data_IF_170351755730
#
_entry.id   IF_170351755730
#
_cell.length_a   1.000
_cell.length_b   1.000
_cell.length_c   1.000
_cell.angle_alpha   90.00
_cell.angle_beta   90.00
_cell.angle_gamma   90.00
#
_symmetry.space_group_name_H-M   'P 1'
#
loop_
_entity.id
_entity.type
_entity.pdbx_description
1 polymer ?
#
# COMPACT_ATOMS: atom_id res chain seq x y z
N UNK A 1 -43.24 54.17 5.26
CA UNK A 1 -42.03 53.67 3.94
C UNK A 1 -41.87 52.20 5.15
N UNK A 2 -42.57 51.10 4.77
CA UNK A 2 -42.30 49.78 4.74
C UNK A 2 -41.46 49.13 4.40
N UNK A 3 -40.11 48.40 4.56
CA UNK A 3 -38.97 47.66 4.28
C UNK A 3 -39.88 46.66 4.54
N UNK A 4 -39.66 45.35 3.32
CA UNK A 4 -40.18 43.88 3.55
C UNK A 4 -38.66 43.81 3.67
N UNK A 5 -38.66 42.77 5.02
CA UNK A 5 -37.79 41.68 4.48
C UNK A 5 -38.02 40.07 4.57
N UNK A 6 -37.52 39.69 3.09
CA UNK A 6 -38.18 38.23 2.86
C UNK A 6 -36.52 37.27 3.77
N UNK A 7 -37.19 36.58 4.09
CA UNK A 7 -36.10 35.34 4.61
C UNK A 7 -36.53 34.68 3.88
N UNK A 8 -35.30 34.01 3.27
CA UNK A 8 -35.00 32.79 2.72
C UNK A 8 -34.94 31.73 3.47
N UNK A 9 -35.29 30.69 3.71
CA UNK A 9 -35.55 29.51 4.45
C UNK A 9 -34.13 28.72 3.94
N UNK A 10 -32.89 28.78 5.16
CA UNK A 10 -31.96 27.58 4.74
C UNK A 10 -32.64 26.16 4.59
N UNK A 11 -32.46 24.92 3.71
CA UNK A 11 -32.75 24.06 3.79
C UNK A 11 -32.30 23.20 4.60
N UNK A 12 -33.46 22.40 5.69
CA UNK A 12 -32.86 21.39 6.48
C UNK A 12 -31.91 20.78 6.79
N UNK A 13 -30.56 20.52 6.83
CA UNK A 13 -29.82 19.32 6.98
C UNK A 13 -29.13 18.81 8.41
N UNK A 14 -30.23 18.17 8.74
CA UNK A 14 -30.10 17.52 10.06
C UNK A 14 -28.62 17.33 10.44
N UNK A 15 -28.48 16.61 12.08
CA UNK A 15 -27.07 16.61 12.58
C UNK A 15 -26.58 15.44 12.65
N UNK A 16 -25.85 15.30 11.63
CA UNK A 16 -24.85 14.00 11.49
C UNK A 16 -22.95 14.40 11.28
N UNK A 17 -22.73 14.40 13.11
CA UNK A 17 -21.43 14.23 13.58
C UNK A 17 -20.21 14.13 12.44
N UNK A 18 -19.87 15.27 12.60
CA UNK A 18 -18.49 15.09 12.01
C UNK A 18 -17.12 14.86 12.98
N UNK A 19 -17.76 13.49 13.48
CA UNK A 19 -16.21 12.71 14.33
C UNK A 19 -16.50 10.97 14.21
N UNK A 20 -16.23 10.89 12.78
CA UNK A 20 -16.21 9.71 12.63
C UNK A 20 -14.75 9.17 11.39
N UNK A 21 -14.22 9.68 11.57
CA UNK A 21 -12.38 9.30 11.29
C UNK A 21 -11.42 9.76 12.10
N UNK A 22 -10.37 8.57 12.19
CA UNK A 22 -9.46 8.36 13.54
C UNK A 22 -9.75 7.73 14.73
N UNK A 23 -10.40 6.69 14.45
CA UNK A 23 -10.46 5.75 15.87
C UNK A 23 -9.77 4.61 14.91
N UNK A 24 -8.42 4.23 14.95
CA UNK A 24 -7.68 3.13 14.64
C UNK A 24 -7.73 2.51 16.49
N UNK A 25 -8.63 1.15 16.90
CA UNK A 25 -8.84 0.71 17.97
C UNK A 25 -8.11 -0.45 17.70
N UNK A 26 -6.67 -0.13 18.08
CA UNK A 26 -5.63 -1.48 18.58
C UNK A 26 -6.33 -2.59 19.31
N UNK A 27 -6.83 -3.75 18.92
CA UNK A 27 -7.12 -4.83 19.31
C UNK A 27 -5.17 -5.37 19.55
N UNK A 28 -4.74 -5.71 20.61
CA UNK A 28 -4.22 -6.04 21.23
C UNK A 28 -4.28 -7.69 21.09
N UNK A 29 -3.51 -8.14 19.95
CA UNK A 29 -3.58 -9.55 19.35
C UNK A 29 -2.36 -9.68 20.01
N UNK A 30 -2.04 -10.78 20.70
CA UNK A 30 -0.30 -11.25 20.57
C UNK A 30 -0.40 -12.37 19.43
N UNK A 31 0.50 -11.85 18.26
CA UNK A 31 0.57 -11.97 16.77
C UNK A 31 1.81 -12.57 17.59
N UNK A 32 2.17 -13.81 17.51
CA UNK A 32 3.30 -14.41 17.32
C UNK A 32 4.24 -13.80 16.15
N UNK A 33 5.23 -12.85 15.90
CA UNK A 33 5.72 -12.83 14.27
C UNK A 33 6.94 -13.77 14.46
N UNK A 34 6.19 -14.94 14.03
CA UNK A 34 7.45 -15.71 13.83
C UNK A 34 7.86 -15.65 12.26
N UNK A 35 9.68 -15.21 12.65
CA UNK A 35 9.91 -14.21 10.85
C UNK A 35 10.43 -14.94 10.12
N UNK A 36 9.62 -16.30 10.01
CA UNK A 36 10.09 -17.10 8.66
C UNK A 36 9.47 -16.97 7.20
N UNK A 37 9.48 -15.91 6.48
CA UNK A 37 8.81 -15.41 5.52
C UNK A 37 9.44 -15.87 4.76
N UNK A 38 8.87 -16.54 3.63
CA UNK A 38 10.22 -16.99 2.65
C UNK A 38 10.05 -15.84 1.65
N UNK A 39 11.09 -15.54 1.09
CA UNK A 39 11.65 -14.78 1.05
C UNK A 39 12.05 -14.87 -0.94
N UNK A 40 11.58 -13.44 -1.30
CA UNK A 40 12.04 -13.79 -3.19
C UNK A 40 11.76 -12.86 -3.72
N UNK A 41 12.58 -12.82 -4.81
CA UNK A 41 12.29 -11.94 -5.69
C UNK A 41 11.51 -12.40 -7.49
N UNK A 42 11.01 -11.36 -7.87
CA UNK A 42 10.80 -11.83 -9.30
C UNK A 42 12.03 -10.84 -10.44
N UNK A 43 12.59 -11.91 -10.87
CA UNK A 43 13.70 -11.69 -12.08
C UNK A 43 12.31 -11.01 -13.37
N UNK A 44 13.37 -10.31 -14.48
CA UNK A 44 12.97 -9.58 -15.84
C UNK A 44 12.21 -10.96 -16.33
N UNK A 45 12.84 -12.16 -16.48
CA UNK A 45 12.73 -13.14 -16.91
C UNK A 45 11.57 -14.23 -16.43
N UNK A 46 11.02 -13.48 -15.35
CA UNK A 46 9.52 -14.06 -14.62
C UNK A 46 10.00 -14.84 -13.41
N UNK A 47 11.66 -15.37 -13.51
CA UNK A 47 12.03 -16.61 -12.83
C UNK A 47 11.82 -15.90 -11.14
N UNK A 48 11.42 -17.00 -10.96
CA UNK A 48 11.51 -16.37 -9.22
C UNK A 48 12.91 -17.12 -8.54
N UNK A 49 13.73 -16.30 -7.68
CA UNK A 49 14.73 -16.48 -6.62
C UNK A 49 14.34 -16.11 -5.27
N UNK A 50 15.32 -17.03 -4.61
CA UNK A 50 15.12 -16.98 -2.77
C UNK A 50 16.23 -15.32 -3.10
N UNK A 51 15.65 -14.16 -1.80
CA UNK A 51 16.37 -13.44 -1.40
C UNK A 51 16.68 -12.97 -0.03
N UNK A 52 17.54 -12.27 -0.46
CA UNK A 52 18.15 -11.39 1.22
C UNK A 52 17.30 -10.33 1.59
N UNK A 53 16.73 -10.10 3.29
CA UNK A 53 16.36 -9.11 3.69
C UNK A 53 16.97 -8.05 2.59
N UNK A 54 17.96 -7.23 2.67
CA UNK A 54 19.05 -6.21 1.96
C UNK A 54 18.14 -6.20 0.42
N UNK A 55 17.69 -7.27 -0.31
CA UNK A 55 17.37 -6.96 -1.64
C UNK A 55 15.88 -6.21 -1.72
N UNK A 56 15.54 -6.26 -0.46
CA UNK A 56 13.75 -5.91 -0.62
C UNK A 56 13.85 -3.89 -0.48
N UNK A 57 15.20 -3.89 0.41
CA UNK A 57 15.19 -2.19 0.34
C UNK A 57 15.88 -1.40 -0.96
N UNK A 58 17.03 -2.70 -1.82
CA UNK A 58 17.67 -1.76 -2.58
C UNK A 58 16.71 -1.45 -3.90
N UNK A 59 17.23 -1.27 -4.93
CA UNK A 59 16.77 -1.19 -6.31
C UNK A 59 16.80 -2.22 -6.97
N UNK A 60 16.84 -3.18 -7.35
CA UNK A 60 17.10 -4.39 -8.01
C UNK A 60 16.88 -4.50 -9.72
N UNK A 61 15.83 -3.97 -10.06
CA UNK A 61 15.01 -4.09 -11.30
C UNK A 61 16.04 -3.47 -12.35
N UNK A 62 16.32 -2.13 -12.54
CA UNK A 62 16.95 -2.18 -13.77
C UNK A 62 18.62 -1.33 -13.68
N UNK A 63 19.10 -0.86 -14.77
CA UNK A 63 20.41 -0.13 -14.41
C UNK A 63 20.51 1.21 -15.44
N UNK A 64 21.37 2.07 -14.42
CA UNK A 64 21.42 2.97 -15.70
C UNK A 64 22.54 3.46 -16.46
N UNK A 65 22.53 4.15 -17.71
CA UNK A 65 23.63 4.24 -18.37
C UNK A 65 24.89 5.33 -17.69
N UNK A 66 24.28 6.12 -16.67
CA UNK A 66 25.01 6.99 -16.10
C UNK A 66 24.50 7.31 -14.57
N UNK A 67 25.31 7.33 -13.64
CA UNK A 67 25.03 7.34 -12.35
C UNK A 67 24.37 6.61 -11.54
N UNK A 68 24.96 5.56 -11.95
CA UNK A 68 24.08 4.00 -11.77
C UNK A 68 23.80 4.17 -9.97
N UNK A 69 25.22 3.89 -9.57
CA UNK A 69 24.98 4.08 -8.16
C UNK A 69 24.19 5.37 -7.29
N UNK A 70 23.91 6.07 -7.65
CA UNK A 70 23.25 7.01 -7.36
C UNK A 70 22.09 7.10 -7.15
N UNK A 71 21.55 6.74 -8.41
CA UNK A 71 20.50 6.57 -8.90
C UNK A 71 19.60 5.35 -7.59
N UNK A 72 20.46 4.10 -7.67
CA UNK A 72 20.08 3.37 -7.11
C UNK A 72 19.91 3.29 -5.45
N UNK A 73 20.90 4.28 -5.44
CA UNK A 73 20.83 4.95 -3.52
C UNK A 73 19.48 5.64 -3.12
N UNK A 74 19.19 6.78 -4.22
CA UNK A 74 18.15 7.54 -4.12
C UNK A 74 16.36 6.69 -4.28
N UNK A 75 16.61 5.59 -4.55
CA UNK A 75 15.79 4.45 -4.20
C UNK A 75 15.88 3.20 -2.84
N UNK A 76 16.81 3.54 -2.39
CA UNK A 76 17.04 2.78 -0.99
C UNK A 76 15.74 3.02 -0.35
N UNK A 77 15.08 1.98 0.28
CA UNK A 77 14.34 2.11 1.52
C UNK A 77 14.47 1.25 2.59
N UNK A 78 15.15 1.67 3.62
CA UNK A 78 14.69 0.50 4.64
C UNK A 78 13.46 0.75 5.36
N UNK A 79 12.69 -0.21 5.69
CA UNK A 79 11.48 -0.45 6.52
C UNK A 79 11.49 -1.40 7.00
N UNK A 80 10.64 -1.77 7.85
CA UNK A 80 10.28 -2.69 8.93
C UNK A 80 9.50 -3.95 8.14
N UNK A 81 10.02 -4.79 8.26
CA UNK A 81 9.72 -6.21 7.11
C UNK A 81 8.69 -6.61 8.07
N UNK A 82 8.74 -7.33 9.44
CA UNK A 82 7.81 -7.42 10.64
C UNK A 82 6.72 -6.73 10.54
N UNK A 83 7.30 -5.80 10.62
CA UNK A 83 5.66 -4.77 10.71
C UNK A 83 4.66 -4.48 9.34
N UNK A 84 5.05 -4.80 8.40
CA UNK A 84 4.32 -4.43 7.20
C UNK A 84 4.10 -5.88 7.16
N UNK A 85 4.55 -6.61 7.45
CA UNK A 85 3.28 -8.60 7.31
C UNK A 85 2.46 -8.03 8.32
N UNK A 86 2.57 -7.29 9.41
CA UNK A 86 1.53 -7.66 11.08
C UNK A 86 0.49 -6.65 10.08
N UNK A 87 0.46 -5.42 9.68
CA UNK A 87 -0.23 -4.07 9.05
C UNK A 87 -0.45 -5.30 8.11
N UNK A 88 -0.36 -6.30 6.94
CA UNK A 88 -1.35 -7.11 5.84
C UNK A 88 -1.63 -8.23 6.26
N UNK A 89 -1.30 -8.91 7.52
CA UNK A 89 -2.27 -9.69 8.18
C UNK A 89 -3.57 -9.41 8.89
N UNK A 90 -3.47 -7.74 9.04
CA UNK A 90 -4.20 -7.44 10.30
C UNK A 90 -5.56 -6.90 9.29
N UNK A 91 -5.03 -6.63 7.98
CA UNK A 91 -6.08 -5.95 6.73
C UNK A 91 -6.64 -6.94 5.81
N UNK A 92 -5.82 -8.22 5.95
CA UNK A 92 -6.79 -9.11 5.00
C UNK A 92 -7.56 -9.54 5.19
N UNK A 93 -8.04 -9.57 6.81
CA UNK A 93 -9.86 -10.11 6.86
C UNK A 93 -9.65 -11.44 8.30
N UNK A 94 -10.20 -12.12 8.35
CA UNK A 94 -10.21 -12.61 9.97
C UNK A 94 -9.73 -13.87 10.35
N UNK A 95 -9.53 -14.72 8.60
CA UNK A 95 -9.10 -15.75 8.47
C UNK A 95 -7.53 -16.02 8.22
N UNK A 96 -6.62 -14.53 7.85
CA UNK A 96 -5.46 -14.60 7.96
C UNK A 96 -4.32 -14.69 8.92
N UNK A 97 -3.73 -15.56 9.54
CA UNK A 97 -3.26 -15.51 10.68
C UNK A 97 -1.36 -14.97 10.58
N UNK A 98 -1.08 -15.46 9.19
CA UNK A 98 0.07 -15.65 9.50
C UNK A 98 0.83 -15.51 7.94
N UNK A 99 1.58 -14.10 7.88
CA UNK A 99 2.27 -14.33 6.39
C UNK A 99 2.91 -15.80 6.23
N UNK A 100 2.63 -16.45 4.89
CA UNK A 100 4.15 -17.40 4.79
C UNK A 100 5.10 -17.10 3.49
N UNK A 101 4.88 -16.31 2.77
CA UNK A 101 5.76 -15.97 1.43
C UNK A 101 5.83 -14.42 1.35
N UNK A 102 6.45 -13.81 1.54
CA UNK A 102 6.78 -12.24 0.62
C UNK A 102 7.51 -12.71 -0.56
N UNK A 103 7.04 -11.94 -1.65
CA UNK A 103 8.06 -11.74 -2.82
C UNK A 103 8.46 -10.51 -3.51
N UNK A 104 9.23 -9.74 -4.01
CA UNK A 104 9.17 -8.53 -4.28
C UNK A 104 8.97 -8.70 -6.01
N UNK A 105 7.99 -7.60 -6.49
CA UNK A 105 8.36 -7.76 -7.76
C UNK A 105 9.02 -7.19 -8.56
N UNK A 106 9.18 -7.32 -9.71
CA UNK A 106 10.07 -6.02 -10.79
C UNK A 106 9.59 -4.59 -10.19
N UNK A 107 10.54 -3.75 -9.66
CA UNK A 107 10.27 -2.65 -9.41
C UNK A 107 9.76 -1.10 -10.12
N UNK A 108 8.90 -0.65 -10.64
CA UNK A 108 9.06 0.33 -11.35
C UNK A 108 10.08 1.39 -10.84
N UNK A 109 10.08 2.88 -11.34
CA UNK A 109 10.50 3.74 -11.07
C UNK A 109 10.68 4.43 -9.58
N UNK A 110 9.13 3.93 -9.06
CA UNK A 110 8.68 5.23 -8.02
C UNK A 110 8.45 4.33 -6.83
N UNK A 111 8.00 3.37 -6.83
CA UNK A 111 7.49 2.21 -5.73
C UNK A 111 8.36 0.92 -5.82
N UNK A 112 8.21 0.02 -4.50
CA UNK A 112 8.59 -1.11 -4.41
C UNK A 112 7.34 -1.83 -4.28
N UNK A 113 7.30 -2.91 -4.81
CA UNK A 113 5.55 -3.57 -5.12
C UNK A 113 6.10 -5.35 -4.29
N UNK A 114 5.52 -5.48 -3.55
CA UNK A 114 5.20 -6.72 -2.74
C UNK A 114 4.31 -7.59 -2.50
N UNK A 115 4.59 -8.65 -3.13
CA UNK A 115 3.48 -9.68 -3.61
C UNK A 115 3.08 -10.52 -1.61
N UNK A 116 2.29 -10.60 -0.69
CA UNK A 116 2.35 -11.37 0.33
C UNK A 116 1.22 -12.09 0.20
N UNK A 117 1.48 -13.73 0.68
CA UNK A 117 0.73 -14.53 0.49
C UNK A 117 0.68 -15.53 2.11
N UNK A 118 -0.48 -15.43 2.46
CA UNK A 118 -0.90 -16.12 3.62
C UNK A 118 -1.21 -17.63 3.79
N UNK A 119 -1.13 -18.10 4.94
CA UNK A 119 -1.52 -19.45 5.40
C UNK A 119 -2.87 -19.92 5.01
N UNK A 120 -3.94 -19.22 5.12
CA UNK A 120 -5.29 -19.31 4.12
C UNK A 120 -5.62 -19.58 2.71
N UNK A 121 -4.11 -19.12 2.01
CA UNK A 121 -4.00 -18.94 0.54
C UNK A 121 -4.86 -17.81 -0.05
N UNK A 122 -4.98 -16.87 0.87
CA UNK A 122 -5.45 -15.51 0.29
C UNK A 122 -3.69 -14.64 -0.29
N UNK A 123 -3.99 -13.62 -0.73
CA UNK A 123 -2.96 -12.91 -1.27
C UNK A 123 -2.90 -11.46 -1.17
N UNK A 124 -2.12 -10.66 -0.94
CA UNK A 124 -2.12 -9.07 -1.31
C UNK A 124 -1.27 -8.45 -2.06
N UNK A 125 -1.55 -7.28 -2.25
CA UNK A 125 -0.23 -6.57 -2.48
C UNK A 125 0.07 -5.38 -1.63
N UNK A 126 1.09 -5.46 -1.15
CA UNK A 126 1.57 -4.08 -0.44
C UNK A 126 2.82 -3.48 -1.29
N UNK A 127 2.57 -1.88 -1.63
CA UNK A 127 3.48 -0.65 -2.36
C UNK A 127 4.10 0.23 -1.51
N UNK A 128 5.33 0.78 -1.48
CA UNK A 128 5.80 1.19 -0.71
C UNK A 128 6.71 2.14 -1.67
N UNK A 129 6.25 3.55 -1.36
CA UNK A 129 7.09 4.38 -2.21
C UNK A 129 8.53 4.53 -2.47
N UNK A 130 8.91 5.06 -3.23
CA UNK A 130 10.58 5.10 -3.19
C UNK A 130 11.15 6.77 -2.60
N UNK A 131 12.36 6.72 -1.58
CA UNK A 131 12.83 8.54 -1.59
C UNK A 131 12.33 9.35 -2.58
N UNK A 132 12.73 8.91 -3.88
CA UNK A 132 13.00 9.63 -5.13
C UNK A 132 11.31 10.37 -5.45
N UNK A 133 10.34 9.62 -5.15
CA UNK A 133 8.98 10.10 -5.75
C UNK A 133 8.38 11.48 -5.59
N UNK A 134 9.10 12.16 -5.10
CA UNK A 134 8.53 13.78 -4.22
C UNK A 134 7.83 13.33 -2.90
N UNK A 135 6.90 14.63 -2.63
CA UNK A 135 6.29 14.85 -1.42
C UNK A 135 5.65 13.32 -1.01
N UNK A 136 5.89 12.98 -0.05
CA UNK A 136 5.59 11.45 0.11
C UNK A 136 4.00 11.46 0.64
N UNK A 137 3.73 12.58 1.36
CA UNK A 137 2.31 12.59 1.55
C UNK A 137 1.37 12.57 0.39
N UNK A 138 1.48 13.46 -0.57
CA UNK A 138 1.05 13.48 -1.80
C UNK A 138 0.59 12.47 -2.73
N UNK A 139 2.08 11.74 -2.76
CA UNK A 139 1.94 10.38 -3.79
C UNK A 139 0.91 9.65 -3.16
N UNK A 140 0.85 9.04 -1.83
CA UNK A 140 0.06 7.67 -1.60
C UNK A 140 -1.73 8.55 -1.44
N UNK A 141 -1.44 9.94 -0.64
CA UNK A 141 -3.10 9.96 -0.60
C UNK A 141 -3.42 10.48 -2.21
N UNK A 142 -3.13 10.78 -3.09
CA UNK A 142 -3.82 11.40 -4.45
C UNK A 142 -3.79 9.52 -4.99
N UNK A 143 -3.00 8.78 -5.01
CA UNK A 143 -3.18 7.35 -5.28
C UNK A 143 -4.41 6.74 -5.29
N UNK A 144 -4.43 6.80 -3.19
CA UNK A 144 -6.07 6.13 -2.81
C UNK A 144 -7.24 7.27 -3.04
N UNK A 145 -7.01 8.35 -3.31
CA UNK A 145 -8.07 9.09 -3.56
C UNK A 145 -8.28 8.61 -4.98
N UNK A 146 -7.61 8.55 -6.27
CA UNK A 146 -7.81 8.21 -7.54
C UNK A 146 -8.43 6.66 -7.14
N UNK A 147 -8.13 5.91 -6.48
CA UNK A 147 -8.25 4.67 -6.50
C UNK A 147 -9.96 4.55 -5.98
N UNK A 148 -10.48 5.16 -4.64
CA UNK A 148 -11.55 5.26 -4.41
C UNK A 148 -12.42 6.14 -5.54
N UNK A 149 -11.95 7.03 -6.16
CA UNK A 149 -12.89 7.67 -6.99
C UNK A 149 -13.36 6.87 -8.34
N UNK A 150 -12.01 6.53 -8.60
CA UNK A 150 -11.87 5.44 -10.17
C UNK A 150 -13.01 4.11 -9.26
N UNK A 151 -13.24 3.29 -8.17
CA UNK A 151 -13.82 2.96 -7.94
C UNK A 151 -15.44 3.04 -7.74
N UNK A 152 -15.49 3.90 -6.92
CA UNK A 152 -16.81 4.39 -6.48
C UNK A 152 -17.27 5.44 -7.57
N UNK A 153 -16.83 5.81 -8.22
CA UNK A 153 -17.64 7.07 -9.43
C UNK A 153 -17.68 6.50 -10.74
N UNK A 154 -16.51 5.86 -11.21
CA UNK A 154 -16.64 5.26 -12.22
C UNK A 154 -17.23 3.98 -12.65
N UNK A 155 -17.01 3.05 -10.94
CA UNK A 155 -17.65 1.76 -11.14
C UNK A 155 -16.53 0.76 -11.77
N UNK A 156 -15.39 0.91 -12.16
CA UNK A 156 -14.31 0.14 -12.71
C UNK A 156 -13.92 -1.11 -11.61
N UNK A 157 -13.60 -2.24 -11.68
CA UNK A 157 -13.69 -3.21 -10.90
C UNK A 157 -11.99 -3.46 -10.90
N UNK A 158 -11.72 -2.00 -9.69
CA UNK A 158 -10.40 -1.98 -9.55
C UNK A 158 -10.10 -2.79 -7.98
N UNK A 159 -8.82 -3.10 -7.54
CA UNK A 159 -8.17 -3.83 -6.26
C UNK A 159 -8.67 -3.18 -5.15
N UNK A 160 -9.15 -3.35 -3.99
CA UNK A 160 -9.66 -2.66 -2.68
C UNK A 160 -8.02 -2.06 -1.93
N UNK A 161 -8.01 -0.81 -1.52
CA UNK A 161 -7.26 -0.54 -0.96
C UNK A 161 -7.86 -1.19 0.73
N UNK A 162 -6.54 -1.78 1.65
CA UNK A 162 -7.20 -2.66 2.71
C UNK A 162 -6.99 -1.40 4.06
N UNK A 163 -5.29 -1.23 3.54
CA UNK A 163 -4.55 -0.18 4.63
C UNK A 163 -4.09 0.35 4.04
N UNK A 164 -3.25 1.77 4.56
CA UNK A 164 -2.24 2.40 4.05
C UNK A 164 -2.21 3.45 5.14
N UNK A 165 -0.61 4.16 4.60
CA UNK A 165 -0.01 5.20 5.69
C UNK A 165 0.70 6.22 4.80
N UNK A 166 0.38 7.59 5.06
CA UNK A 166 1.07 8.27 4.33
C UNK A 166 2.05 9.16 5.71
N UNK A 167 2.14 8.51 6.55
CA UNK A 167 3.35 9.09 7.43
C UNK A 167 4.21 7.85 7.78
N UNK A 168 5.39 8.29 7.57
CA UNK A 168 6.47 7.11 7.85
C UNK A 168 6.85 7.28 8.93
N UNK A 169 6.92 7.67 9.99
CA UNK A 169 6.48 7.35 11.62
C UNK A 169 6.14 6.61 12.43
N UNK A 170 5.02 5.64 11.08
CA UNK A 170 4.64 4.58 11.34
C UNK A 170 5.58 3.30 11.73
N UNK A 171 4.89 2.09 12.24
CA UNK A 171 6.05 0.87 13.10
C UNK A 171 6.55 0.69 11.44
N UNK A 172 6.14 0.32 9.95
CA UNK A 172 6.81 0.08 9.47
C UNK A 172 7.96 0.58 8.76
N UNK A 173 7.91 2.11 9.66
CA UNK A 173 9.25 3.08 8.72
C UNK A 173 8.61 3.61 7.52
N UNK A 174 8.19 3.50 7.03
CA UNK A 174 7.93 3.94 5.24
C UNK A 174 6.16 4.31 5.24
N UNK A 175 5.64 4.99 4.37
CA UNK A 175 4.47 5.14 4.01
C UNK A 175 4.50 3.88 2.92
N UNK A 176 2.97 3.50 3.15
CA UNK A 176 2.59 2.09 2.30
C UNK A 176 1.25 2.25 1.87
N UNK A 177 0.75 1.46 0.53
CA UNK A 177 -0.88 0.84 0.50
C UNK A 177 -0.57 -0.28 0.33
N UNK A 178 -1.62 -1.18 1.61
CA UNK A 178 -2.27 -2.81 1.69
C UNK A 178 -3.09 -2.81 0.07
N UNK A 179 -3.39 -3.30 -0.42
CA UNK A 179 -4.67 -3.55 -1.27
C UNK A 179 -5.03 -5.08 -1.68
N UNK A 180 -5.71 -5.32 -2.09
CA UNK A 180 -6.26 -6.92 -3.07
C UNK A 180 -5.13 -6.76 -4.09
N UNK A 181 -4.56 -8.21 -4.39
CA UNK A 181 -4.08 -8.77 -5.68
C UNK A 181 -5.40 -8.46 -6.42
N UNK A 182 -4.80 -7.71 -8.01
CA UNK A 182 -5.44 -7.84 -9.56
C UNK A 182 -6.00 -8.97 -9.75
N UNK A 183 -7.47 -9.36 -10.13
CA UNK A 183 -8.00 -10.94 -10.78
C UNK A 183 -7.30 -10.43 -12.04
N UNK A 184 -6.69 -11.61 -13.09
CA UNK A 184 -6.95 -11.88 -14.37
C UNK A 184 -5.13 -11.59 -14.95
N UNK A 185 -4.90 -11.62 -16.18
CA UNK A 185 -4.04 -11.67 -16.85
C UNK A 185 -3.22 -10.44 -17.33
N UNK A 186 -1.77 -10.50 -17.38
CA UNK A 186 -1.57 -9.08 -17.94
C UNK A 186 -1.91 -9.05 -19.43
N UNK A 187 -1.97 -7.81 -19.54
CA UNK A 187 -2.63 -7.95 -21.23
C UNK A 187 -1.16 -8.44 -22.14
N UNK A 188 -0.43 -8.19 -21.58
CA UNK A 188 0.98 -8.64 -22.62
C UNK A 188 1.11 -10.09 -22.54
N UNK A 189 0.51 -10.67 -21.89
CA UNK A 189 0.94 -11.99 -21.55
C UNK A 189 -0.49 -13.15 -22.35
N UNK A 190 -1.12 -12.30 -23.13
CA UNK A 190 -2.63 -12.63 -23.86
C UNK A 190 -2.02 -12.88 -25.41
#
# INVERSE_FOLDING_TARGET
>A
MRTQSLLIHPAVFGPHSLRSVYRQQYRLVHLSSDPSALLSLQKKDGAVTEAREEDFYRYTTNRWLSNDAQEASKRYRRFNIPELLSVAVQSSGTDADRCTHMMKYQEGQYNKTFLLAFNNGSEVVAKLPNPNTGPEILTIASEVATMDFVREVIGLPIPRVLSWSCDSSNPVGSEYIVMEKAKGTALGDV
#
